data_IF_463485747717
#
_entry.id   IF_463485747717
#
_cell.length_a   1.000
_cell.length_b   1.000
_cell.length_c   1.000
_cell.angle_alpha   90.00
_cell.angle_beta   90.00
_cell.angle_gamma   90.00
#
_symmetry.space_group_name_H-M   'P 1'
#
loop_
_entity.id
_entity.type
_entity.pdbx_description
1 polymer ?
#
# COMPACT_ATOMS: atom_id res chain seq x y z
N UNK A 1 4.99 -28.00 16.61
CA UNK A 1 4.46 -28.32 17.34
C UNK A 1 3.50 -27.14 18.28
N UNK A 2 4.08 -26.33 19.02
CA UNK A 2 3.80 -25.04 19.30
C UNK A 2 2.61 -24.38 18.27
N UNK A 3 3.10 -23.81 17.06
CA UNK A 3 2.79 -23.10 16.38
C UNK A 3 1.35 -23.79 15.81
N UNK A 4 1.59 -25.30 15.48
CA UNK A 4 0.38 -25.83 14.90
C UNK A 4 -0.49 -25.24 15.83
N UNK A 5 -0.32 -25.80 17.08
CA UNK A 5 -1.31 -25.99 18.40
C UNK A 5 -2.06 -24.47 18.10
N UNK A 6 -1.10 -23.45 18.26
CA UNK A 6 -1.96 -22.20 18.32
C UNK A 6 -2.49 -21.47 17.29
N UNK A 7 -1.97 -22.20 15.94
CA UNK A 7 -3.06 -21.71 14.31
C UNK A 7 -4.24 -22.80 14.82
N UNK A 8 -4.37 -23.51 15.00
CA UNK A 8 -6.00 -24.77 15.21
C UNK A 8 -7.00 -23.91 16.21
N UNK A 9 -5.85 -23.24 17.48
CA UNK A 9 -7.06 -22.43 18.61
C UNK A 9 -7.63 -21.29 17.77
N UNK A 10 -6.52 -20.75 17.14
CA UNK A 10 -6.70 -19.20 16.09
C UNK A 10 -7.77 -19.96 15.32
N UNK A 11 -7.70 -21.05 14.52
CA UNK A 11 -9.13 -21.58 13.37
C UNK A 11 -9.80 -21.58 14.57
N UNK A 12 -10.18 -22.50 15.35
CA UNK A 12 -11.73 -22.88 15.93
C UNK A 12 -12.22 -21.47 16.64
N UNK A 13 -11.28 -20.55 16.88
CA UNK A 13 -11.86 -19.17 17.66
C UNK A 13 -12.58 -18.02 15.91
N UNK A 14 -12.16 -18.43 15.03
CA UNK A 14 -12.67 -17.85 13.47
C UNK A 14 -13.77 -18.77 13.38
N UNK A 15 -13.95 -19.89 13.49
CA UNK A 15 -14.68 -20.85 12.72
C UNK A 15 -15.34 -22.22 13.87
N UNK A 16 -16.91 -21.52 13.82
CA UNK A 16 -18.12 -22.06 14.86
C UNK A 16 -17.99 -23.61 15.19
N UNK A 17 -17.08 -24.30 13.53
CA UNK A 17 -17.45 -26.02 13.60
C UNK A 17 -16.34 -25.99 12.87
N UNK A 18 -16.28 -27.23 12.26
CA UNK A 18 -15.40 -28.10 11.12
C UNK A 18 -16.28 -28.06 9.95
N UNK A 19 -17.29 -27.72 10.23
CA UNK A 19 -18.84 -27.63 8.69
C UNK A 19 -18.27 -26.48 8.31
N UNK A 20 -18.26 -25.45 9.02
CA UNK A 20 -18.17 -23.85 8.44
C UNK A 20 -16.89 -23.69 8.20
N UNK A 21 -15.42 -23.94 8.93
CA UNK A 21 -14.14 -24.56 8.08
C UNK A 21 -14.20 -24.93 6.88
N UNK A 22 -14.95 -25.83 6.51
CA UNK A 22 -14.56 -26.65 5.42
C UNK A 22 -15.64 -26.19 3.92
N UNK A 23 -16.60 -25.42 4.85
CA UNK A 23 -17.24 -24.69 4.05
C UNK A 23 -16.57 -23.26 3.06
N UNK A 24 -16.25 -22.60 4.31
CA UNK A 24 -15.25 -21.37 4.11
C UNK A 24 -13.92 -22.24 3.40
N UNK A 25 -13.31 -23.05 3.22
CA UNK A 25 -11.96 -22.95 2.72
C UNK A 25 -12.28 -23.81 1.59
N UNK A 26 -13.50 -24.14 1.19
CA UNK A 26 -13.77 -25.02 0.24
C UNK A 26 -13.52 -26.20 0.06
N UNK A 27 -13.36 -27.31 1.16
CA UNK A 27 -12.56 -28.08 1.56
C UNK A 27 -12.63 -29.88 1.11
N UNK A 28 -14.03 -29.34 0.79
CA UNK A 28 -14.58 -30.14 -0.68
C UNK A 28 -13.84 -30.66 -1.88
N UNK A 29 -13.00 -29.85 -1.81
CA UNK A 29 -12.50 -30.04 -3.16
C UNK A 29 -11.12 -30.79 -3.26
N UNK A 30 -10.56 -31.37 -3.96
CA UNK A 30 -9.73 -32.84 -3.47
C UNK A 30 -9.76 -33.30 -2.90
N UNK A 31 -11.17 -33.72 -1.71
CA UNK A 31 -11.74 -34.59 -0.46
C UNK A 31 -10.50 -34.11 0.36
N UNK A 32 -10.75 -32.95 0.46
CA UNK A 32 -9.41 -32.08 1.76
C UNK A 32 -10.05 -31.84 2.88
N UNK A 33 -11.49 -32.53 3.09
CA UNK A 33 -12.24 -32.13 4.03
C UNK A 33 -11.61 -32.29 5.54
N UNK A 34 -11.92 -31.63 6.53
CA UNK A 34 -11.28 -31.89 7.52
C UNK A 34 -12.48 -32.42 8.79
N UNK A 35 -11.87 -33.29 9.28
CA UNK A 35 -13.34 -34.48 9.84
C UNK A 35 -12.75 -34.21 11.28
N UNK A 36 -11.82 -34.07 11.69
CA UNK A 36 -10.68 -33.79 13.05
C UNK A 36 -10.55 -32.24 13.46
N UNK A 37 -10.47 -31.47 14.43
CA UNK A 37 -9.68 -30.08 14.22
C UNK A 37 -8.01 -30.57 14.50
N UNK A 38 -7.89 -32.03 15.20
CA UNK A 38 -6.67 -32.44 15.27
C UNK A 38 -5.45 -32.60 14.18
N UNK A 39 -6.09 -32.34 12.62
CA UNK A 39 -5.98 -32.27 11.50
C UNK A 39 -5.46 -31.16 10.50
N UNK A 40 -6.30 -29.96 11.22
CA UNK A 40 -5.60 -28.58 10.50
C UNK A 40 -4.77 -28.43 11.16
N UNK A 41 -3.63 -28.14 10.63
CA UNK A 41 -2.01 -27.76 10.30
C UNK A 41 -2.07 -26.71 9.52
N UNK A 42 -0.38 -25.79 10.21
CA UNK A 42 -0.20 -24.56 9.14
C UNK A 42 -0.19 -25.15 7.71
N UNK A 43 0.37 -24.40 6.22
CA UNK A 43 0.53 -25.06 5.64
C UNK A 43 2.03 -24.96 5.35
N UNK A 44 2.47 -25.86 5.61
CA UNK A 44 3.97 -25.96 5.46
C UNK A 44 4.26 -27.05 4.25
N UNK A 45 5.63 -27.87 4.07
CA UNK A 45 5.71 -28.12 2.92
C UNK A 45 4.82 -28.92 2.17
N UNK A 46 4.03 -28.94 0.91
CA UNK A 46 3.16 -29.69 0.44
C UNK A 46 3.54 -29.96 -0.83
N UNK A 47 3.51 -31.32 -1.45
CA UNK A 47 3.61 -31.70 -2.58
C UNK A 47 2.53 -30.76 -3.75
N UNK A 48 1.52 -30.64 -3.80
CA UNK A 48 0.68 -29.71 -4.08
C UNK A 48 0.58 -28.31 -3.82
N UNK A 49 0.16 -27.29 -4.48
CA UNK A 49 -0.46 -25.96 -4.19
C UNK A 49 -1.10 -26.25 -2.56
N UNK A 50 -0.71 -25.34 -1.64
CA UNK A 50 -1.96 -25.75 -0.38
C UNK A 50 -3.31 -25.12 -0.94
N UNK A 51 -4.09 -25.37 -0.03
CA UNK A 51 -5.39 -24.39 -0.46
C UNK A 51 -5.17 -22.79 0.00
N UNK A 52 -5.73 -21.98 -1.03
CA UNK A 52 -5.30 -20.44 -0.49
C UNK A 52 -6.15 -19.75 0.62
N UNK A 53 -7.32 -20.22 0.84
CA UNK A 53 -8.07 -20.17 2.04
C UNK A 53 -7.55 -20.22 3.55
N UNK A 54 -6.53 -21.45 3.02
CA UNK A 54 -6.09 -21.74 4.57
C UNK A 54 -4.25 -21.09 4.75
N UNK A 55 -3.99 -20.67 3.64
CA UNK A 55 -2.79 -19.94 3.26
C UNK A 55 -3.24 -18.69 3.70
N UNK A 56 -4.30 -17.87 3.55
CA UNK A 56 -4.65 -16.44 3.65
C UNK A 56 -5.07 -16.64 5.58
N UNK A 57 -5.54 -17.37 5.70
CA UNK A 57 -5.80 -17.14 7.29
C UNK A 57 -4.66 -17.68 8.14
N UNK A 58 -3.26 -18.50 7.62
CA UNK A 58 -2.26 -18.49 7.94
C UNK A 58 -1.19 -17.39 8.17
N UNK A 59 -1.37 -16.39 7.44
CA UNK A 59 -1.06 -15.03 6.87
C UNK A 59 -1.49 -14.29 8.10
N UNK A 60 -2.88 -14.12 8.32
CA UNK A 60 -3.83 -13.53 9.18
C UNK A 60 -2.92 -13.93 10.74
N UNK A 61 -3.52 -15.38 10.60
CA UNK A 61 -2.67 -15.72 12.47
C UNK A 61 -1.24 -15.24 12.88
N UNK A 62 -0.19 -15.38 11.47
CA UNK A 62 0.87 -14.88 11.84
C UNK A 62 1.03 -13.51 11.78
N UNK A 63 0.38 -12.54 11.45
CA UNK A 63 -0.22 -11.40 11.42
C UNK A 63 -0.57 -10.92 12.96
N UNK A 64 -1.60 -12.14 13.65
CA UNK A 64 -2.51 -11.76 14.56
C UNK A 64 -1.24 -11.90 15.86
N UNK A 65 -0.51 -13.02 15.42
CA UNK A 65 0.67 -13.38 16.42
C UNK A 65 1.33 -12.61 16.99
N UNK A 66 2.08 -12.12 15.87
CA UNK A 66 2.70 -10.92 16.34
C UNK A 66 2.24 -9.60 16.93
N UNK A 67 1.14 -9.32 16.39
CA UNK A 67 0.20 -8.06 17.06
C UNK A 67 0.05 -8.63 18.83
N UNK A 68 -0.44 -9.31 18.94
CA UNK A 68 -0.74 -10.41 20.57
C UNK A 68 1.19 -9.74 21.17
N UNK A 69 2.29 -10.56 20.89
CA UNK A 69 3.40 -10.79 21.59
C UNK A 69 3.92 -9.16 21.70
N UNK A 70 3.53 -8.22 20.85
CA UNK A 70 3.77 -7.01 20.43
C UNK A 70 2.58 -6.62 21.93
N UNK A 71 1.67 -6.59 21.92
CA UNK A 71 0.52 -6.14 22.88
C UNK A 71 1.15 -6.47 24.67
N UNK A 72 1.29 -7.98 24.48
CA UNK A 72 2.15 -8.30 26.09
C UNK A 72 2.97 -7.82 26.40
N UNK A 73 4.02 -6.82 25.55
CA UNK A 73 4.86 -6.21 26.20
C UNK A 73 4.82 -5.15 26.37
N UNK A 74 3.31 -4.34 25.41
CA UNK A 74 3.08 -2.82 25.75
C UNK A 74 2.35 -3.11 27.41
N UNK A 75 1.63 -3.79 27.63
CA UNK A 75 1.22 -4.47 28.82
C UNK A 75 2.04 -4.16 29.93
N UNK A 76 3.09 -4.91 29.93
CA UNK A 76 4.25 -5.35 31.01
C UNK A 76 4.78 -4.12 31.07
N UNK A 77 4.80 -3.15 30.15
CA UNK A 77 5.60 -1.98 30.04
C UNK A 77 4.62 -0.73 30.53
N UNK A 78 3.45 -0.58 30.03
CA UNK A 78 2.46 0.47 30.58
C UNK A 78 2.35 -0.12 32.31
N UNK A 79 2.04 -1.24 32.54
CA UNK A 79 2.21 -1.83 34.09
C UNK A 79 3.63 -1.12 35.33
N UNK A 80 4.48 -0.67 34.95
CA UNK A 80 5.52 -0.03 35.38
C UNK A 80 5.89 1.17 34.66
N UNK A 81 6.02 1.67 34.03
CA UNK A 81 6.51 2.92 32.64
C UNK A 81 5.21 3.91 33.69
N UNK A 82 5.79 5.11 33.76
CA UNK A 82 5.14 6.63 34.15
C UNK A 82 4.13 6.71 32.58
N UNK A 83 2.99 7.25 32.96
CA UNK A 83 1.99 7.57 31.56
C UNK A 83 2.54 8.40 30.72
N UNK A 84 3.75 9.33 31.25
CA UNK A 84 4.48 10.12 30.36
C UNK A 84 5.46 9.96 29.16
N UNK A 85 5.81 8.48 29.38
CA UNK A 85 6.85 7.42 28.31
C UNK A 85 6.14 7.05 27.54
N UNK A 86 6.39 7.61 26.28
CA UNK A 86 5.66 6.97 24.94
C UNK A 86 6.26 5.52 24.75
N UNK A 87 5.43 4.97 23.85
CA UNK A 87 5.45 3.32 23.61
C UNK A 87 5.71 3.51 22.32
N UNK A 88 6.47 3.00 21.40
CA UNK A 88 6.76 2.89 19.94
C UNK A 88 7.72 1.97 19.09
N UNK A 89 7.44 1.82 17.74
CA UNK A 89 8.13 0.53 17.20
C UNK A 89 9.07 0.85 16.11
N UNK A 90 9.84 0.95 15.75
CA UNK A 90 10.28 0.83 14.35
C UNK A 90 9.86 0.14 13.53
N UNK A 91 9.13 0.42 12.12
CA UNK A 91 8.46 -0.22 11.42
C UNK A 91 9.19 -0.53 9.77
N UNK A 92 9.38 -1.34 9.23
CA UNK A 92 10.06 -1.25 7.94
C UNK A 92 9.74 -1.11 6.62
N UNK A 93 8.93 0.07 6.61
CA UNK A 93 8.18 0.38 5.59
C UNK A 93 7.39 -0.23 4.49
N UNK A 94 7.38 -0.66 3.68
CA UNK A 94 6.44 -1.01 2.53
C UNK A 94 6.77 -3.03 3.11
N UNK A 95 6.75 -3.29 4.43
CA UNK A 95 6.76 -4.90 4.96
C UNK A 95 5.37 -4.94 4.73
N UNK A 96 5.65 -6.74 4.09
CA UNK A 96 4.33 -7.40 3.31
C UNK A 96 3.46 -7.98 4.48
N UNK A 97 4.48 -9.02 5.08
CA UNK A 97 4.04 -9.77 5.96
C UNK A 97 3.14 -10.19 7.17
N UNK A 98 3.17 -8.60 7.71
CA UNK A 98 2.31 -7.82 9.05
C UNK A 98 1.17 -7.24 8.44
N UNK A 99 -0.05 -7.13 8.95
CA UNK A 99 -0.46 -5.81 9.16
C UNK A 99 -0.42 -4.68 9.70
N UNK A 100 0.50 -3.73 9.46
CA UNK A 100 0.66 -2.72 10.17
C UNK A 100 -0.05 -1.62 10.94
N UNK A 101 -1.04 -1.57 9.87
CA UNK A 101 -2.33 -1.01 10.78
C UNK A 101 -2.62 -1.67 11.95
N UNK A 102 -2.48 -3.22 12.43
CA UNK A 102 -3.27 -3.16 13.75
C UNK A 102 -1.68 -3.28 14.76
N UNK A 103 -0.56 -3.08 13.87
CA UNK A 103 0.52 -3.18 14.96
C UNK A 103 0.74 -1.78 15.53
N UNK A 104 -0.06 -0.82 14.56
CA UNK A 104 0.38 0.65 15.23
C UNK A 104 -0.76 0.90 16.05
N UNK A 105 -1.79 0.42 15.94
CA UNK A 105 -3.05 0.57 16.60
C UNK A 105 -2.58 0.93 18.44
N UNK A 106 -1.89 0.24 18.88
CA UNK A 106 -1.38 0.07 20.00
C UNK A 106 -0.26 1.46 20.78
N UNK A 107 0.43 1.88 19.80
CA UNK A 107 1.60 2.51 19.99
C UNK A 107 0.90 3.75 20.13
N UNK A 108 1.68 5.04 20.75
CA UNK A 108 1.15 6.09 20.81
C UNK A 108 2.03 7.28 19.35
N UNK A 109 2.95 6.56 18.92
CA UNK A 109 2.90 7.47 17.50
C UNK A 109 3.64 6.02 16.47
N UNK A 110 3.55 6.18 15.38
CA UNK A 110 3.82 4.95 14.52
C UNK A 110 5.38 5.61 14.25
N UNK A 111 6.78 4.76 13.53
CA UNK A 111 8.10 5.41 13.69
C UNK A 111 8.52 3.93 12.20
N UNK A 112 9.09 4.30 11.61
CA UNK A 112 10.17 3.25 10.50
C UNK A 112 11.44 3.90 10.09
N UNK A 113 11.84 2.94 9.69
CA UNK A 113 13.85 3.33 9.43
C UNK A 113 13.71 3.29 7.50
N UNK A 114 14.38 4.46 7.80
CA UNK A 114 14.32 5.00 6.54
C UNK A 114 15.85 4.91 5.36
N UNK A 115 15.66 3.69 4.69
CA UNK A 115 17.01 3.99 4.14
C UNK A 115 16.89 4.41 2.84
N UNK A 116 16.59 5.22 2.28
CA UNK A 116 16.49 5.64 0.66
C UNK A 116 17.08 4.68 -0.54
N UNK A 117 18.59 4.46 -0.82
CA UNK A 117 19.38 4.04 -1.78
C UNK A 117 19.28 2.45 -1.19
N UNK A 118 19.30 2.47 0.07
CA UNK A 118 19.28 0.46 0.53
C UNK A 118 17.34 0.24 -0.72
N UNK A 119 16.46 0.69 -0.02
CA UNK A 119 15.46 0.82 -0.15
C UNK A 119 14.76 0.90 -1.88
N UNK A 120 15.23 1.83 -2.35
CA UNK A 120 15.48 1.97 -4.26
C UNK A 120 15.60 0.65 -4.50
N UNK A 121 16.60 -0.37 -4.20
CA UNK A 121 16.65 -1.57 -4.71
C UNK A 121 16.54 -2.78 -4.90
N UNK A 122 16.08 -2.37 -3.26
CA UNK A 122 15.12 -3.43 -2.64
C UNK A 122 13.64 -3.78 -3.41
N UNK A 123 12.78 -2.36 -3.26
CA UNK A 123 11.77 -2.41 -3.90
C UNK A 123 11.56 -1.81 -5.56
N UNK A 124 12.32 -1.67 -6.48
CA UNK A 124 12.36 -1.37 -7.14
C UNK A 124 11.82 -2.21 -8.53
N UNK A 125 12.70 -3.16 -8.46
CA UNK A 125 11.56 -4.66 -9.27
C UNK A 125 9.98 -4.79 -8.62
N UNK A 126 9.81 -4.67 -7.52
CA UNK A 126 8.30 -4.76 -7.23
C UNK A 126 7.55 -4.06 -7.48
N UNK A 127 7.77 -2.80 -7.26
CA UNK A 127 7.14 -1.64 -7.71
C UNK A 127 6.92 -0.86 -9.35
N UNK A 128 8.05 -1.10 -9.72
CA UNK A 128 7.90 -0.37 -11.32
C UNK A 128 8.10 -1.61 -12.36
N UNK A 129 8.29 -2.79 -11.86
CA UNK A 129 8.03 -3.94 -13.02
C UNK A 129 8.92 -3.53 -13.92
N UNK A 130 8.70 -4.01 -15.16
CA UNK A 130 9.61 -3.89 -16.38
C UNK A 130 9.26 -1.94 -17.10
N UNK A 131 8.50 -0.76 -16.12
CA UNK A 131 7.91 0.38 -16.49
C UNK A 131 9.35 0.91 -15.96
N UNK A 132 9.55 1.81 -16.49
CA UNK A 132 11.43 2.67 -16.03
C UNK A 132 10.58 4.05 -14.94
N UNK A 133 11.72 4.29 -13.89
CA UNK A 133 10.90 5.70 -13.03
C UNK A 133 10.98 6.87 -14.28
N UNK A 134 10.09 7.72 -13.37
CA UNK A 134 9.74 8.81 -14.08
C UNK A 134 10.62 9.96 -14.37
N UNK A 135 11.40 10.01 -13.43
CA UNK A 135 13.07 10.64 -13.32
C UNK A 135 14.22 9.75 -13.05
N UNK A 136 15.24 10.17 -13.82
CA UNK A 136 17.15 9.61 -13.99
C UNK A 136 17.11 9.62 -12.44
N UNK A 137 16.77 7.98 -11.98
CA UNK A 137 17.45 7.67 -10.24
C UNK A 137 18.78 8.22 -10.18
N UNK A 138 19.07 9.15 -9.00
CA UNK A 138 20.51 9.55 -8.52
C UNK A 138 20.75 8.21 -7.31
N UNK A 139 21.43 7.68 -8.28
CA UNK A 139 22.11 6.51 -7.12
C UNK A 139 22.86 6.55 -6.19
N UNK A 140 22.63 7.85 -5.41
CA UNK A 140 23.38 8.28 -4.29
C UNK A 140 22.02 8.85 -3.31
N UNK A 141 20.84 9.27 -3.70
CA UNK A 141 19.77 9.90 -3.25
C UNK A 141 18.63 8.99 -3.31
N UNK A 142 18.74 7.42 -3.65
CA UNK A 142 17.33 6.48 -3.10
C UNK A 142 16.65 7.02 -4.52
N UNK A 143 15.05 6.79 -4.45
CA UNK A 143 14.15 7.22 -5.07
C UNK A 143 13.00 7.48 -4.36
N UNK A 144 13.06 9.11 -4.47
CA UNK A 144 12.40 9.86 -3.51
C UNK A 144 10.36 9.27 -3.52
N UNK A 145 9.95 8.62 -4.60
CA UNK A 145 8.39 8.29 -4.41
C UNK A 145 8.37 7.06 -4.09
N UNK A 146 9.57 5.93 -4.09
CA UNK A 146 9.40 5.02 -2.95
C UNK A 146 9.62 5.14 -1.10
N UNK A 147 10.19 5.83 -1.35
CA UNK A 147 10.61 6.75 0.16
C UNK A 147 9.39 7.68 0.49
N UNK A 148 8.95 8.41 -0.28
CA UNK A 148 7.54 8.88 -0.26
C UNK A 148 6.46 8.31 0.48
N UNK A 149 6.60 7.25 -0.21
CA UNK A 149 5.06 6.05 0.40
C UNK A 149 5.29 5.46 1.20
N UNK A 150 6.38 5.14 1.71
CA UNK A 150 6.67 4.84 2.73
C UNK A 150 6.71 5.63 4.18
N UNK A 151 6.51 7.25 4.03
CA UNK A 151 6.15 8.46 4.80
C UNK A 151 4.90 8.20 4.82
N UNK A 152 4.32 8.68 3.64
CA UNK A 152 2.69 8.53 3.43
C UNK A 152 1.77 7.33 4.17
N UNK A 153 2.68 6.11 4.04
CA UNK A 153 2.04 4.81 4.71
C UNK A 153 2.07 5.06 6.60
N UNK A 154 3.64 5.53 7.03
CA UNK A 154 3.53 5.29 8.01
C UNK A 154 2.74 6.61 8.95
N UNK A 155 2.78 7.80 8.04
CA UNK A 155 1.45 8.46 9.04
C UNK A 155 0.34 8.34 8.57
N UNK A 156 -0.17 7.39 7.56
CA UNK A 156 -1.76 6.66 7.75
C UNK A 156 -1.76 5.35 8.47
N UNK A 157 -0.99 5.44 9.23
CA UNK A 157 -1.26 3.94 10.30
C UNK A 157 -1.82 4.50 11.70
N UNK A 158 -1.74 5.62 11.89
CA UNK A 158 -2.45 6.56 12.91
C UNK A 158 -3.58 7.63 12.59
N UNK A 159 -3.15 8.43 11.51
CA UNK A 159 -4.02 9.19 11.07
C UNK A 159 -2.77 11.00 11.65
N UNK A 160 -1.46 10.57 12.24
CA UNK A 160 -1.07 11.28 12.90
C UNK A 160 0.53 11.55 12.59
N UNK A 161 1.15 12.64 13.41
CA UNK A 161 2.52 12.58 13.10
C UNK A 161 3.54 11.21 13.02
N UNK A 162 4.28 11.11 12.70
CA UNK A 162 4.97 9.76 12.13
C UNK A 162 6.69 10.23 13.10
N UNK A 163 7.49 9.39 13.36
CA UNK A 163 9.03 9.53 13.35
C UNK A 163 10.09 8.79 12.47
N UNK A 164 11.10 9.11 12.19
CA UNK A 164 11.79 8.40 11.71
C UNK A 164 12.58 7.67 12.57
N UNK A 165 12.71 6.85 12.97
CA UNK A 165 13.34 5.99 14.08
C UNK A 165 14.88 5.59 13.22
N UNK A 166 15.15 5.14 12.53
CA UNK A 166 16.60 4.82 12.31
C UNK A 166 16.64 6.39 10.45
N UNK A 167 17.15 7.03 10.12
CA UNK A 167 17.93 8.07 9.30
C UNK A 167 19.52 7.05 8.73
N UNK A 168 18.97 7.40 7.19
CA UNK A 168 20.44 6.46 6.67
C UNK A 168 20.98 7.57 6.67
N UNK A 169 22.18 8.07 7.23
CA UNK A 169 23.67 8.57 7.19
C UNK A 169 24.08 8.79 6.43
N UNK A 170 24.27 7.45 5.22
CA UNK A 170 25.49 7.38 5.09
C UNK A 170 25.20 6.33 3.85
N UNK A 171 26.35 5.43 3.34
CA UNK A 171 26.10 4.22 2.88
C UNK A 171 25.39 3.46 3.72
N UNK A 172 24.45 1.90 3.51
CA UNK A 172 24.40 1.14 3.52
C UNK A 172 25.53 -0.13 3.84
N UNK A 173 25.12 -1.80 4.24
CA UNK A 173 25.79 -2.91 4.01
C UNK A 173 25.08 -3.72 3.83
N UNK A 174 23.84 -3.95 3.48
CA UNK A 174 23.11 -4.75 3.55
C UNK A 174 22.21 -5.05 1.83
N UNK A 175 22.34 -3.54 1.31
CA UNK A 175 21.83 -3.00 -0.14
C UNK A 175 22.82 -5.12 -1.26
N UNK A 176 22.08 -4.55 -2.12
CA UNK A 176 22.45 -5.64 -2.93
C UNK A 176 23.57 -4.80 -3.84
N UNK A 177 23.35 -3.44 -3.89
CA UNK A 177 24.94 -2.11 -4.18
C UNK A 177 24.83 -1.48 -2.99
N UNK A 178 25.96 -1.07 -2.25
CA UNK A 178 25.99 -0.07 -1.22
C UNK A 178 26.50 1.02 -1.44
N UNK A 179 26.06 2.37 -2.29
CA UNK A 179 26.17 3.27 -3.38
C UNK A 179 26.67 4.21 -2.01
N UNK A 180 28.02 4.78 -2.83
CA UNK A 180 28.30 6.04 -2.09
C UNK A 180 27.31 6.83 -2.06
N UNK A 181 27.25 7.96 -0.64
CA UNK A 181 26.44 9.05 -0.40
C UNK A 181 27.10 10.05 0.29
N UNK A 182 26.24 11.06 -0.64
CA UNK A 182 27.03 12.39 -0.71
C UNK A 182 26.41 13.38 1.16
N UNK A 183 26.74 14.04 1.26
CA UNK A 183 26.08 15.07 2.40
C UNK A 183 24.59 15.48 1.84
N UNK A 184 24.34 16.34 0.58
CA UNK A 184 23.15 16.66 0.38
C UNK A 184 22.23 15.61 0.37
N UNK A 185 22.33 14.91 -0.60
CA UNK A 185 21.14 13.41 0.00
C UNK A 185 20.42 13.23 1.41
N UNK A 186 21.46 13.19 2.33
CA UNK A 186 21.31 12.62 3.76
C UNK A 186 20.50 14.13 4.55
N UNK A 187 20.86 15.41 4.23
CA UNK A 187 19.81 16.86 4.09
C UNK A 187 18.47 16.30 3.56
N UNK A 188 18.62 16.08 2.03
CA UNK A 188 17.15 16.21 1.13
C UNK A 188 16.56 15.22 2.17
N UNK A 189 17.08 14.33 2.57
CA UNK A 189 16.15 12.91 3.17
C UNK A 189 15.29 13.91 4.22
N UNK A 190 16.35 14.55 5.21
CA UNK A 190 15.48 15.16 6.60
C UNK A 190 14.26 15.87 6.19
N UNK A 191 14.37 16.98 5.21
CA UNK A 191 13.69 18.15 4.89
C UNK A 191 12.28 17.29 4.11
N UNK A 192 12.46 15.60 3.59
CA UNK A 192 11.60 14.88 2.65
C UNK A 192 10.72 14.58 4.11
N UNK A 193 11.42 14.14 5.08
CA UNK A 193 10.64 13.28 6.31
C UNK A 193 9.70 14.25 6.82
N UNK A 194 10.15 15.65 6.91
CA UNK A 194 9.48 16.72 7.64
C UNK A 194 8.64 17.18 6.99
N UNK A 195 8.53 17.38 5.58
CA UNK A 195 7.44 17.93 4.45
C UNK A 195 6.65 16.50 4.49
N UNK A 196 6.64 15.59 4.45
CA UNK A 196 5.90 14.33 4.67
C UNK A 196 5.12 14.19 6.21
N UNK A 197 5.31 14.75 7.01
CA UNK A 197 4.79 14.98 8.80
C UNK A 197 5.80 14.20 9.92
N UNK A 198 7.50 13.88 9.36
CA UNK A 198 7.53 13.31 10.73
C UNK A 198 8.21 14.48 11.54
N UNK A 199 7.84 14.09 12.70
CA UNK A 199 8.10 14.97 13.76
C UNK A 199 9.32 15.15 14.64
N UNK A 200 10.51 13.86 14.43
CA UNK A 200 11.37 13.77 14.68
C UNK A 200 12.12 12.67 13.54
N UNK A 201 13.21 13.24 13.49
CA UNK A 201 13.97 11.98 12.62
C UNK A 201 15.44 11.93 13.09
N UNK A 202 15.70 10.67 13.10
CA UNK A 202 16.82 9.75 14.58
C UNK A 202 17.97 8.94 13.40
N UNK A 203 19.17 9.41 13.34
CA UNK A 203 20.11 9.18 12.62
C UNK A 203 20.19 7.77 13.04
N UNK A 204 20.74 6.79 12.44
CA UNK A 204 21.35 5.48 12.70
C UNK A 204 22.55 5.40 11.67
N UNK A 205 23.52 5.75 12.49
CA UNK A 205 23.90 5.76 14.14
C UNK A 205 24.79 6.81 14.15
N UNK A 206 25.29 6.86 15.32
CA UNK A 206 26.10 8.27 15.88
C UNK A 206 27.46 7.52 15.19
N UNK A 207 28.20 6.80 15.93
CA UNK A 207 29.38 6.23 15.13
C UNK A 207 29.47 4.85 14.36
N UNK A 208 30.20 4.32 13.07
CA UNK A 208 29.93 3.70 12.15
C UNK A 208 30.69 1.66 13.52
N UNK A 209 30.41 0.87 13.43
CA UNK A 209 30.42 0.01 14.11
C UNK A 209 31.70 -0.70 13.86
N UNK A 210 32.16 -0.98 14.86
CA UNK A 210 33.95 -2.22 14.13
C UNK A 210 34.07 -3.37 14.26
N UNK A 211 32.95 -3.96 14.78
CA UNK A 211 32.51 -5.59 14.69
C UNK A 211 31.07 -5.70 14.37
N UNK A 212 30.96 -7.21 14.04
CA UNK A 212 29.30 -7.51 13.79
C UNK A 212 29.20 -7.29 12.79
N UNK A 213 28.10 -7.74 11.80
CA UNK A 213 27.28 -7.57 10.54
C UNK A 213 27.54 -6.00 9.88
N UNK A 214 27.43 -5.46 10.80
CA UNK A 214 26.73 -3.70 10.48
C UNK A 214 28.05 -3.32 10.18
N UNK A 215 29.26 -3.79 10.72
CA UNK A 215 30.64 -3.00 10.51
C UNK A 215 30.90 -2.26 9.32
N UNK A 216 29.96 -2.27 7.70
CA UNK A 216 30.46 -1.37 6.97
C UNK A 216 29.00 -0.77 6.86
N UNK A 217 28.22 -0.19 8.03
CA UNK A 217 27.41 0.18 8.03
C UNK A 217 27.85 2.01 8.39
N UNK A 218 27.66 3.33 7.52
CA UNK A 218 27.73 4.36 8.04
C UNK A 218 26.93 4.47 9.18
N UNK A 219 28.03 5.38 10.15
CA UNK A 219 27.49 6.35 10.97
C UNK A 219 27.50 7.98 10.41
N UNK A 220 27.22 9.05 11.84
CA UNK A 220 27.64 9.94 11.80
C UNK A 220 28.77 10.27 11.72
N UNK A 221 28.95 9.12 12.19
CA UNK A 221 31.21 9.55 12.46
C UNK A 221 31.67 8.26 11.79
N UNK A 222 32.68 7.99 11.59
CA UNK A 222 33.72 7.40 10.88
C UNK A 222 34.07 6.05 12.39
N UNK A 223 34.79 5.48 11.88
CA UNK A 223 35.20 4.25 12.71
C UNK A 223 36.02 4.51 13.71
N UNK A 224 36.71 5.77 13.34
CA UNK A 224 37.75 6.33 13.85
C UNK A 224 37.30 7.39 14.65
N UNK A 225 35.80 7.68 14.49
CA UNK A 225 35.19 8.93 15.31
C UNK A 225 35.18 10.20 14.86
N UNK A 226 35.94 10.13 13.37
CA UNK A 226 36.12 11.60 12.69
C UNK A 226 34.68 11.76 11.77
N UNK A 227 34.34 12.84 11.59
CA UNK A 227 32.87 13.27 11.31
C UNK A 227 33.03 12.76 10.06
N UNK A 228 31.97 12.17 9.35
CA UNK A 228 31.62 11.40 8.49
C UNK A 228 30.29 12.22 7.69
N UNK A 229 29.79 11.68 6.31
CA UNK A 229 28.75 12.55 5.33
C UNK A 229 27.69 12.79 6.21
N UNK A 230 27.21 12.34 7.14
CA UNK A 230 25.84 12.31 7.60
C UNK A 230 26.07 13.12 8.88
N UNK A 231 26.98 13.21 9.49
CA UNK A 231 27.47 14.56 10.31
C UNK A 231 27.44 16.07 9.55
N UNK A 232 28.44 16.19 8.74
CA UNK A 232 28.14 17.51 7.81
C UNK A 232 26.61 17.53 7.28
N UNK A 233 25.74 16.92 7.32
CA UNK A 233 24.50 16.72 6.72
C UNK A 233 23.88 17.45 7.64
N UNK A 234 23.83 16.99 9.05
CA UNK A 234 23.49 17.17 10.17
C UNK A 234 23.93 18.20 10.77
N UNK A 235 24.99 19.07 10.71
CA UNK A 235 26.05 20.58 11.04
C UNK A 235 24.58 21.45 9.95
N UNK A 236 25.02 21.10 8.75
CA UNK A 236 24.36 21.77 8.03
C UNK A 236 22.89 22.13 8.26
N UNK A 237 21.87 21.17 8.61
CA UNK A 237 20.17 20.71 8.94
C UNK A 237 20.24 21.62 10.24
N UNK A 238 21.24 21.99 11.12
CA UNK A 238 21.11 22.69 12.48
C UNK A 238 20.78 24.39 12.10
N UNK A 239 21.88 24.69 11.47
CA UNK A 239 21.40 26.34 10.54
C UNK A 239 19.44 26.44 10.30
N UNK A 240 19.05 25.40 9.39
CA UNK A 240 17.83 25.34 9.23
C UNK A 240 17.23 24.98 9.70
N UNK A 241 16.68 24.96 11.27
CA UNK A 241 16.21 24.44 12.42
C UNK A 241 14.83 25.21 12.42
N UNK A 242 15.25 26.68 12.42
CA UNK A 242 13.99 27.22 12.54
C UNK A 242 12.69 26.84 11.00
N UNK A 243 13.20 26.75 10.22
CA UNK A 243 12.56 25.96 8.83
C UNK A 243 11.61 24.72 8.63
N UNK A 244 12.22 23.71 9.69
CA UNK A 244 12.29 22.16 9.88
C UNK A 244 11.19 22.65 10.88
N UNK A 245 11.49 23.79 11.57
CA UNK A 245 10.28 23.35 13.29
C UNK A 245 8.67 23.92 12.75
N UNK A 246 9.06 25.06 11.68
CA UNK A 246 8.04 25.46 10.58
C UNK A 246 7.22 24.83 10.34
N UNK A 247 7.82 24.20 9.76
CA UNK A 247 7.24 22.92 8.27
C UNK A 247 6.54 21.68 9.37
N UNK A 248 6.94 21.41 10.36
CA UNK A 248 6.62 20.44 11.34
C UNK A 248 5.13 20.37 12.05
N UNK A 249 5.78 21.70 12.31
CA UNK A 249 4.24 22.57 13.27
C UNK A 249 2.49 22.40 12.55
N UNK A 250 2.65 22.31 11.49
CA UNK A 250 1.37 21.95 10.40
C UNK A 250 1.39 20.62 9.97
N UNK A 251 1.25 19.58 10.12
CA UNK A 251 1.24 18.38 9.56
C UNK A 251 0.19 18.40 8.58
N UNK A 252 0.72 17.81 7.21
CA UNK A 252 0.21 17.79 5.84
C UNK A 252 -1.46 17.37 5.79
N UNK A 253 -2.64 17.82 5.26
CA UNK A 253 -3.61 17.19 5.48
C UNK A 253 -3.65 16.85 3.84
N UNK A 254 -4.00 15.78 3.04
CA UNK A 254 -4.88 15.28 1.80
C UNK A 254 -5.80 15.10 1.94
N UNK A 255 -6.59 15.76 0.78
CA UNK A 255 -8.14 15.44 0.46
C UNK A 255 -8.32 14.18 -0.29
N UNK A 256 -7.14 13.51 -0.91
CA UNK A 256 -7.20 12.03 -0.84
C UNK A 256 -6.84 11.13 -0.66
N UNK A 257 -7.03 9.90 -0.52
CA UNK A 257 -6.88 8.84 0.49
C UNK A 257 -6.36 7.40 -1.05
N UNK A 258 -5.65 6.90 -0.61
CA UNK A 258 -5.31 5.94 -1.16
C UNK A 258 -5.44 4.58 -0.17
N UNK A 259 -6.15 3.53 -0.52
CA UNK A 259 -6.69 2.53 0.28
C UNK A 259 -5.25 1.33 0.42
N UNK A 260 -4.84 0.78 1.64
CA UNK A 260 -3.90 -0.08 1.57
C UNK A 260 -4.71 -1.28 2.26
N UNK A 261 -5.06 -2.24 1.74
CA UNK A 261 -5.15 -3.67 2.58
C UNK A 261 -4.51 -4.71 2.63
N UNK A 262 -4.33 -5.29 3.76
CA UNK A 262 -3.21 -6.25 3.72
C UNK A 262 -4.11 -7.60 3.13
N UNK A 263 -5.35 -7.92 3.28
CA UNK A 263 -6.04 -8.89 3.48
C UNK A 263 -5.83 -9.07 1.24
N UNK A 264 -6.03 -7.97 0.81
CA UNK A 264 -5.93 -7.82 -0.35
C UNK A 264 -4.65 -8.24 -1.58
N UNK A 265 -3.56 -7.74 -0.45
CA UNK A 265 -2.15 -8.16 -0.66
C UNK A 265 -2.24 -9.51 -0.84
N UNK A 266 -2.48 -9.93 0.12
CA UNK A 266 -2.05 -11.52 0.76
C UNK A 266 -2.97 -12.69 -0.36
N UNK A 267 -4.06 -12.27 -0.54
CA UNK A 267 -5.14 -12.85 -1.18
C UNK A 267 -4.34 -12.50 -3.15
N UNK A 268 -4.09 -11.99 -3.64
CA UNK A 268 -3.74 -11.77 -4.64
C UNK A 268 -1.92 -12.31 -4.68
N UNK A 269 -1.17 -12.09 -3.89
CA UNK A 269 0.24 -13.13 -3.97
C UNK A 269 0.08 -14.93 -3.62
N UNK A 270 -1.24 -15.04 -3.47
CA UNK A 270 -1.41 -16.51 -4.02
C UNK A 270 -2.04 -17.17 -4.95
N UNK A 271 -2.95 -16.03 -5.87
CA UNK A 271 -3.21 -16.11 -7.38
C UNK A 271 -3.54 -15.36 -8.23
N UNK A 272 -1.94 -14.61 -8.73
CA UNK A 272 -1.79 -13.48 -8.97
C UNK A 272 -2.52 -13.44 -10.74
N UNK A 273 -2.61 -14.76 -11.14
CA UNK A 273 -3.11 -14.95 -12.16
C UNK A 273 -1.65 -14.72 -13.42
N UNK A 274 -1.06 -13.37 -13.24
CA UNK A 274 -0.39 -12.96 -14.29
C UNK A 274 1.11 -12.52 -12.94
N UNK A 275 2.59 -12.79 -13.74
CA UNK A 275 3.39 -12.91 -12.94
C UNK A 275 3.92 -11.01 -12.15
N UNK A 276 3.86 -10.33 -13.44
CA UNK A 276 3.47 -9.00 -13.95
C UNK A 276 2.40 -7.99 -12.66
N UNK A 277 1.39 -8.70 -12.10
CA UNK A 277 0.33 -8.55 -11.63
C UNK A 277 0.74 -8.17 -10.16
N UNK A 278 1.22 -7.20 -9.73
CA UNK A 278 0.95 -6.96 -8.11
C UNK A 278 0.18 -6.21 -7.41
N UNK A 279 -0.12 -6.41 -6.33
CA UNK A 279 -1.14 -5.52 -5.63
C UNK A 279 -0.56 -4.30 -5.52
N UNK A 280 0.73 -4.01 -4.80
CA UNK A 280 1.72 -2.69 -4.32
C UNK A 280 1.79 -2.44 -5.61
N UNK A 281 2.01 -2.70 -6.56
CA UNK A 281 2.68 -2.04 -8.25
C UNK A 281 1.50 -1.61 -8.85
N UNK A 282 -0.03 -2.11 -8.37
CA UNK A 282 -1.36 -1.28 -8.66
C UNK A 282 -1.54 -0.22 -8.02
N UNK A 283 -1.04 0.06 -6.63
CA UNK A 283 -1.54 1.18 -5.58
C UNK A 283 -0.36 2.07 -6.18
N UNK A 284 0.74 1.44 -6.27
CA UNK A 284 2.13 2.74 -7.04
C UNK A 284 1.79 3.37 -8.27
N UNK A 285 1.10 2.64 -9.23
CA UNK A 285 0.94 3.45 -10.70
C UNK A 285 0.06 4.73 -9.80
N UNK A 286 -1.42 4.18 -8.98
CA UNK A 286 -1.77 5.91 -8.52
C UNK A 286 -1.08 6.72 -7.46
N UNK A 287 -0.61 6.02 -6.52
CA UNK A 287 0.42 6.98 -5.71
C UNK A 287 1.62 7.94 -6.99
N UNK A 288 2.18 7.55 -7.91
CA UNK A 288 2.65 7.82 -8.85
C UNK A 288 2.56 9.14 -9.73
N UNK A 289 1.06 8.67 -9.78
CA UNK A 289 0.11 9.61 -10.81
C UNK A 289 -0.18 11.02 -9.77
N UNK A 290 -0.68 10.51 -8.72
CA UNK A 290 -0.48 11.73 -7.67
C UNK A 290 0.48 12.48 -7.27
N UNK A 291 1.87 11.59 -7.12
CA UNK A 291 2.92 12.42 -7.22
C UNK A 291 3.26 13.13 -8.51
N UNK A 292 3.16 13.03 -9.79
CA UNK A 292 3.07 13.71 -10.79
C UNK A 292 2.18 15.09 -10.80
N UNK A 293 1.03 15.20 -10.43
CA UNK A 293 0.48 15.90 -10.48
C UNK A 293 0.26 16.92 -9.15
N UNK A 294 1.02 16.68 -8.50
CA UNK A 294 1.83 16.96 -7.12
C UNK A 294 0.80 17.04 -5.99
N UNK A 295 -0.54 15.95 -5.92
CA UNK A 295 -1.40 16.07 -5.10
C UNK A 295 -1.31 15.45 -3.91
N UNK A 296 -1.47 15.67 -2.92
CA UNK A 296 -0.71 15.18 -1.48
C UNK A 296 -2.09 14.22 -1.37
N UNK A 297 -1.48 12.89 -0.51
CA UNK A 297 -2.65 11.54 -0.20
C UNK A 297 -1.60 11.18 1.15
N UNK A 298 -2.94 10.27 1.58
CA UNK A 298 -2.56 9.80 2.86
C UNK A 298 -3.51 8.30 2.76
N UNK A 299 -2.01 7.18 2.78
CA UNK A 299 -2.56 5.87 2.73
C UNK A 299 -2.93 4.85 3.85
N UNK A 300 -4.09 4.91 3.88
CA UNK A 300 -5.07 4.52 4.41
C UNK A 300 -5.19 2.85 4.88
N UNK A 301 -6.04 2.32 6.13
CA UNK A 301 -6.43 1.12 6.15
C UNK A 301 -8.03 1.43 5.66
N UNK A 302 -8.27 -0.13 4.90
CA UNK A 302 -9.58 -0.46 4.83
C UNK A 302 -10.86 -0.07 6.00
N UNK A 303 -10.22 0.24 7.21
CA UNK A 303 -11.05 0.25 8.47
C UNK A 303 -10.87 1.86 8.89
N UNK A 304 -10.55 2.70 8.21
CA UNK A 304 -10.07 4.33 8.82
C UNK A 304 -11.61 5.20 8.61
N UNK A 305 -12.05 6.12 8.88
CA UNK A 305 -12.89 7.10 8.48
C UNK A 305 -12.73 7.61 6.76
N UNK A 306 -13.43 7.59 5.77
CA UNK A 306 -13.18 8.12 4.78
C UNK A 306 -13.76 9.61 4.57
N UNK A 307 -14.10 9.90 5.55
CA UNK A 307 -15.46 11.45 5.78
C UNK A 307 -14.64 12.55 5.60
N UNK A 308 -13.18 12.51 5.73
CA UNK A 308 -12.29 13.80 5.28
C UNK A 308 -12.29 13.69 3.91
N UNK A 309 -12.15 12.78 3.20
CA UNK A 309 -11.43 12.18 1.97
C UNK A 309 -12.53 13.07 0.99
N UNK A 310 -12.16 14.03 -0.30
CA UNK A 310 -12.86 13.75 -1.22
C UNK A 310 -13.03 13.01 -2.52
N UNK A 311 -11.44 12.11 -2.29
CA UNK A 311 -11.59 11.46 -3.45
C UNK A 311 -10.52 10.24 -2.60
N UNK A 312 -11.24 8.91 -2.97
CA UNK A 312 -10.69 7.74 -2.03
C UNK A 312 -10.66 6.79 -3.56
N UNK A 313 -9.42 6.12 -3.36
CA UNK A 313 -8.44 5.27 -4.70
C UNK A 313 -8.31 3.67 -3.38
N UNK A 314 -9.09 3.07 -3.88
CA UNK A 314 -8.93 1.32 -3.82
C UNK A 314 -8.89 0.28 -5.47
N UNK A 315 -8.33 0.58 -5.64
CA UNK A 315 -7.46 0.49 -7.37
C UNK A 315 -7.78 -0.90 -7.25
N UNK A 316 -7.58 -1.84 -6.37
CA UNK A 316 -7.76 -3.21 -6.19
C UNK A 316 -8.43 -3.37 -4.75
N UNK A 317 -9.62 -4.10 -4.82
CA UNK A 317 -10.41 -4.21 -3.81
C UNK A 317 -11.00 -5.27 -3.65
N UNK A 318 -9.77 -6.48 -3.20
CA UNK A 318 -9.81 -7.43 -4.17
C UNK A 318 -10.98 -8.44 -2.95
N UNK A 319 -10.95 -8.65 -1.63
CA UNK A 319 -11.28 -9.11 -0.67
C UNK A 319 -12.61 -8.41 -0.51
N UNK A 320 -13.46 -8.41 -0.53
CA UNK A 320 -14.58 -7.44 0.26
C UNK A 320 -15.70 -8.41 0.86
N UNK A 321 -16.27 -7.86 2.33
CA UNK A 321 -17.09 -8.35 3.02
C UNK A 321 -18.28 -7.14 2.73
N UNK A 322 -19.50 -7.47 3.38
CA UNK A 322 -20.72 -6.88 3.27
C UNK A 322 -20.63 -5.75 3.96
N UNK A 323 -20.00 -5.17 5.61
CA UNK A 323 -19.44 -4.28 5.80
C UNK A 323 -18.75 -3.00 5.85
N UNK A 324 -17.65 -3.75 4.44
CA UNK A 324 -16.99 -2.91 3.77
C UNK A 324 -17.07 -2.35 2.48
N UNK A 325 -17.96 -2.95 2.06
CA UNK A 325 -18.67 -2.84 0.86
C UNK A 325 -20.05 -1.62 1.41
N UNK A 326 -20.76 -1.49 2.46
CA UNK A 326 -21.36 -0.76 3.34
C UNK A 326 -21.09 0.89 3.22
N UNK A 327 -19.43 0.61 4.09
CA UNK A 327 -18.88 1.60 4.25
C UNK A 327 -18.61 2.75 2.91
N UNK A 328 -18.33 1.85 1.88
CA UNK A 328 -17.83 2.31 0.77
C UNK A 328 -19.12 2.86 0.13
N UNK A 329 -19.86 2.75 -0.02
CA UNK A 329 -21.22 3.07 -0.11
C UNK A 329 -21.80 4.00 0.33
N UNK A 330 -21.54 4.03 1.57
CA UNK A 330 -22.06 5.25 2.30
C UNK A 330 -21.25 6.35 2.47
N UNK A 331 -19.86 6.48 2.10
CA UNK A 331 -18.70 7.24 1.74
C UNK A 331 -19.08 7.75 0.75
N UNK A 332 -19.75 7.07 -0.67
CA UNK A 332 -19.84 7.86 -1.83
C UNK A 332 -21.47 8.38 -1.68
N UNK A 333 -22.48 7.76 -0.95
CA UNK A 333 -23.52 8.47 -0.62
C UNK A 333 -23.94 9.92 -0.30
N UNK A 334 -22.70 10.07 0.72
CA UNK A 334 -22.44 11.53 1.22
C UNK A 334 -21.92 12.12 0.60
N UNK A 335 -21.35 12.28 -0.66
CA UNK A 335 -20.55 13.11 -1.67
C UNK A 335 -19.37 12.74 -2.35
N UNK A 336 -18.40 11.88 -1.28
CA UNK A 336 -17.20 10.94 -2.33
C UNK A 336 -17.29 10.65 -2.95
N UNK A 337 -16.07 10.71 -4.20
CA UNK A 337 -15.79 10.42 -5.22
C UNK A 337 -14.74 9.11 -5.10
N UNK A 338 -15.12 7.61 -5.22
CA UNK A 338 -14.61 6.58 -5.30
C UNK A 338 -14.03 6.07 -6.58
N UNK A 339 -12.95 5.88 -6.60
CA UNK A 339 -11.86 4.68 -7.92
C UNK A 339 -11.68 3.46 -7.59
N UNK A 340 -12.73 2.61 -8.00
CA UNK A 340 -12.26 1.20 -7.91
C UNK A 340 -11.63 0.85 -9.27
N UNK A 341 -10.33 -0.44 -9.04
CA UNK A 341 -9.85 -1.17 -10.94
C UNK A 341 -10.17 -2.25 -10.20
N UNK A 342 -9.27 -2.85 -11.60
CA UNK A 342 -9.74 -4.54 -11.75
C UNK A 342 -9.39 -5.52 -10.71
N UNK A 343 -10.18 -6.61 -10.54
CA UNK A 343 -10.31 -7.46 -9.58
C UNK A 343 -10.83 -6.91 -8.17
N UNK A 344 -11.38 -5.67 -8.24
CA UNK A 344 -12.66 -5.66 -7.21
C UNK A 344 -13.60 -6.12 -6.66
N UNK A 345 -13.74 -7.16 -5.98
CA UNK A 345 -14.83 -7.63 -5.30
C UNK A 345 -15.03 -9.02 -5.68
N UNK A 346 -14.23 -9.81 -5.82
CA UNK A 346 -13.52 -10.86 -6.39
C UNK A 346 -13.65 -11.89 -5.70
N UNK A 347 -13.59 -11.55 -4.28
CA UNK A 347 -12.78 -12.91 -3.31
C UNK A 347 -14.04 -11.96 -2.04
N UNK A 348 -14.31 -13.26 -1.42
CA UNK A 348 -14.93 -13.23 -0.05
C UNK A 348 -13.73 -13.25 1.14
N UNK A 349 -14.07 -12.85 1.78
CA UNK A 349 -13.23 -12.67 3.46
C UNK A 349 -12.65 -14.35 3.36
N UNK A 350 -13.25 -15.17 3.56
CA UNK A 350 -12.62 -16.67 3.50
C UNK A 350 -11.47 -16.64 2.30
N UNK A 351 -11.49 -15.68 1.06
CA UNK A 351 -10.81 -16.12 0.04
C UNK A 351 -10.99 -17.02 -0.97
N UNK A 352 -12.41 -16.94 -0.80
CA UNK A 352 -13.58 -18.00 -2.42
C UNK A 352 -13.84 -16.84 -3.22
N UNK A 353 -13.90 -17.25 -4.68
CA UNK A 353 -14.51 -16.38 -5.46
C UNK A 353 -15.84 -16.18 -4.75
N UNK A 354 -16.41 -15.12 -5.37
CA UNK A 354 -17.34 -14.63 -4.46
C UNK A 354 -19.00 -15.59 -5.85
N UNK A 355 -19.76 -16.03 -5.40
CA UNK A 355 -20.67 -16.63 -6.19
C UNK A 355 -22.02 -16.02 -6.79
N UNK A 356 -21.79 -14.23 -6.55
CA UNK A 356 -22.49 -13.46 -7.02
C UNK A 356 -22.04 -12.96 -8.42
N UNK A 357 -22.80 -12.23 -9.27
CA UNK A 357 -22.13 -11.18 -10.21
C UNK A 357 -21.01 -10.60 -10.02
N UNK A 358 -19.76 -10.33 -10.77
CA UNK A 358 -18.61 -9.50 -10.26
C UNK A 358 -19.10 -7.73 -10.75
N UNK A 359 -18.52 -7.26 -9.74
CA UNK A 359 -18.17 -7.60 -8.64
C UNK A 359 -18.63 -7.59 -7.51
N UNK A 360 -19.46 -8.26 -7.54
CA UNK A 360 -19.63 -8.99 -5.87
C UNK A 360 -20.70 -7.83 -5.17
N UNK A 361 -19.93 -7.63 -3.90
CA UNK A 361 -21.07 -6.94 -3.12
C UNK A 361 -20.50 -5.58 -3.57
N UNK A 362 -19.67 -4.82 -4.32
CA UNK A 362 -19.27 -3.85 -4.88
C UNK A 362 -20.57 -3.55 -6.26
N UNK A 363 -21.65 -4.64 -6.66
CA UNK A 363 -22.08 -4.32 -7.68
C UNK A 363 -23.11 -3.45 -8.08
N UNK A 364 -23.77 -3.25 -6.93
CA UNK A 364 -24.39 -2.02 -6.76
C UNK A 364 -24.26 -0.50 -6.65
N UNK A 365 -23.04 -0.40 -5.55
CA UNK A 365 -22.07 1.05 -5.64
C UNK A 365 -21.46 1.08 -7.16
N UNK A 366 -21.18 -0.05 -7.86
CA UNK A 366 -20.72 0.98 -9.32
C UNK A 366 -21.82 0.60 -10.40
N UNK A 367 -22.79 0.36 -10.44
CA UNK A 367 -23.64 0.09 -10.70
C UNK A 367 -23.20 -0.59 -12.21
N UNK A 368 -22.78 -1.56 -12.18
CA UNK A 368 -22.01 -1.77 -13.75
C UNK A 368 -21.84 -3.64 -12.94
N UNK A 369 -21.38 -4.24 -14.45
CA UNK A 369 -21.79 -5.80 -13.87
C UNK A 369 -20.46 -6.25 -14.56
N UNK A 370 -18.95 -6.90 -14.14
CA UNK A 370 -17.93 -7.80 -14.99
C UNK A 370 -18.26 -8.50 -15.55
N UNK A 371 -18.37 -8.79 -17.04
CA UNK A 371 -18.85 -9.88 -17.56
C UNK A 371 -17.86 -10.37 -17.90
N UNK A 372 -16.40 -10.81 -18.15
CA UNK A 372 -15.23 -11.26 -18.81
C UNK A 372 -14.37 -9.92 -18.22
N UNK A 373 -12.97 -10.99 -17.56
CA UNK A 373 -12.11 -10.53 -17.27
C UNK A 373 -10.94 -11.47 -17.83
N UNK A 374 -9.34 -11.18 -18.01
CA UNK A 374 -8.37 -11.62 -18.28
C UNK A 374 -7.23 -11.07 -18.09
N UNK A 375 -5.94 -12.20 -17.90
CA UNK A 375 -4.44 -11.54 -18.27
C UNK A 375 -4.08 -11.13 -19.70
N UNK A 376 -3.74 -10.59 -20.37
CA UNK A 376 -2.66 -10.42 -21.26
C UNK A 376 -1.29 -10.61 -21.65
N UNK A 377 -0.82 -11.77 -21.98
CA UNK A 377 0.29 -11.70 -22.67
C UNK A 377 1.05 -10.45 -22.42
N UNK A 378 2.55 -10.85 -22.28
CA UNK A 378 3.44 -9.38 -22.38
C UNK A 378 3.83 -8.90 -23.69
N UNK A 379 3.43 -7.71 -24.19
CA UNK A 379 3.26 -7.48 -25.40
C UNK A 379 2.39 -7.40 -26.04
N UNK A 380 0.89 -7.95 -25.66
CA UNK A 380 -0.36 -7.95 -26.20
C UNK A 380 -0.90 -7.01 -25.07
N UNK A 381 -1.92 -5.75 -26.32
CA UNK A 381 -2.73 -4.85 -25.80
C UNK A 381 -3.45 -4.57 -26.48
N UNK A 382 -4.64 -4.07 -25.39
CA UNK A 382 -6.12 -4.07 -26.24
C UNK A 382 -6.20 -1.86 -26.38
N UNK A 383 -6.91 -1.63 -27.14
CA UNK A 383 -6.75 -0.04 -27.61
C UNK A 383 -8.02 0.43 -26.52
N UNK A 384 -8.16 1.52 -25.87
CA UNK A 384 -8.84 2.24 -25.52
C UNK A 384 -8.86 3.52 -25.26
N UNK A 385 -10.19 3.73 -25.67
CA UNK A 385 -10.94 5.50 -26.25
C UNK A 385 -12.12 5.78 -25.51
N UNK A 386 -12.37 7.31 -25.71
CA UNK A 386 -14.17 7.75 -24.88
C UNK A 386 -13.72 9.05 -24.17
N UNK A 387 -14.37 9.55 -23.21
CA UNK A 387 -14.87 10.64 -23.01
C UNK A 387 -13.97 11.38 -22.04
N UNK A 388 -12.64 10.72 -21.48
CA UNK A 388 -11.51 11.73 -20.63
C UNK A 388 -10.55 11.60 -21.25
N UNK A 389 -10.05 13.16 -20.81
CA UNK A 389 -9.31 13.43 -22.05
C UNK A 389 -7.89 12.83 -21.69
N UNK A 390 -7.16 12.51 -22.81
CA UNK A 390 -5.60 12.14 -21.99
C UNK A 390 -5.63 10.33 -21.48
N UNK A 391 -7.03 10.22 -21.05
CA UNK A 391 -6.98 8.67 -20.83
C UNK A 391 -6.91 7.93 -21.76
N UNK A 392 -7.28 8.07 -23.12
CA UNK A 392 -7.04 6.84 -24.28
C UNK A 392 -5.85 6.23 -24.28
N UNK A 393 -5.86 5.47 -24.76
CA UNK A 393 -4.34 4.51 -25.00
C UNK A 393 -4.16 2.97 -25.51
N UNK A 394 -3.15 2.28 -24.65
CA UNK A 394 -3.38 0.69 -24.33
C UNK A 394 -3.60 0.57 -23.24
N UNK A 395 -4.61 -0.62 -23.56
CA UNK A 395 -4.52 -1.16 -21.61
C UNK A 395 -4.07 -2.94 -22.07
N UNK A 396 -2.93 -2.98 -21.56
CA UNK A 396 -2.28 -3.99 -21.03
C UNK A 396 -2.05 -5.15 -19.66
N UNK A 397 -2.05 -5.80 -19.79
CA UNK A 397 -1.81 -6.63 -18.16
C UNK A 397 -2.70 -7.51 -17.50
N UNK A 398 -3.67 -6.86 -17.78
CA UNK A 398 -5.03 -7.18 -16.95
C UNK A 398 -6.53 -6.18 -17.75
N UNK A 399 -7.42 -7.09 -18.33
CA UNK A 399 -9.07 -6.33 -18.45
C UNK A 399 -10.10 -7.10 -18.56
N UNK A 400 -10.85 -6.40 -18.51
CA UNK A 400 -12.45 -6.67 -17.70
C UNK A 400 -13.24 -5.76 -18.11
N UNK A 401 -13.97 -6.83 -18.70
CA UNK A 401 -15.62 -5.74 -19.98
C UNK A 401 -16.50 -5.75 -18.79
N UNK A 402 -16.72 -4.59 -18.88
CA UNK A 402 -18.12 -4.19 -18.29
C UNK A 402 -19.19 -4.04 -18.82
N UNK A 403 -20.29 -4.33 -18.01
CA UNK A 403 -21.68 -4.18 -18.31
C UNK A 403 -22.66 -3.17 -17.63
N UNK A 404 -23.06 -1.80 -18.17
CA UNK A 404 -23.37 -0.50 -17.43
C UNK A 404 -24.71 -1.13 -16.86
N UNK A 405 -25.25 -1.13 -15.45
CA UNK A 405 -26.81 -0.93 -15.18
C UNK A 405 -26.78 0.11 -15.14
N UNK A 406 -26.62 0.92 -14.14
CA UNK A 406 -27.16 1.92 -13.50
C UNK A 406 -25.92 3.17 -13.76
N UNK A 407 -24.64 2.85 -13.91
CA UNK A 407 -23.42 3.64 -14.49
C UNK A 407 -23.65 3.96 -15.89
N UNK A 408 -22.71 5.03 -16.05
CA UNK A 408 -22.38 6.02 -17.44
C UNK A 408 -21.24 5.32 -17.99
N UNK A 409 -20.95 4.67 -19.26
CA UNK A 409 -19.88 4.39 -19.90
C UNK A 409 -19.14 5.92 -20.05
N UNK A 410 -17.93 5.67 -19.52
CA UNK A 410 -17.09 7.15 -19.92
C UNK A 410 -15.49 6.28 -20.50
N UNK A 411 -15.13 5.32 -21.06
CA UNK A 411 -14.31 4.54 -21.73
C UNK A 411 -14.92 3.42 -22.06
N UNK A 412 -14.21 2.67 -23.90
CA UNK A 412 -14.91 1.85 -24.82
C UNK A 412 -13.24 1.18 -24.98
N UNK A 413 -13.61 -0.14 -24.75
CA UNK A 413 -12.30 -1.13 -25.67
C UNK A 413 -12.24 -0.66 -27.01
N UNK A 414 -11.69 -0.02 -28.05
CA UNK A 414 -12.08 0.69 -29.01
C UNK A 414 -11.56 -0.68 -30.20
N UNK A 415 -10.24 -1.82 -29.55
CA UNK A 415 -9.79 -2.88 -30.41
C UNK A 415 -9.46 -3.97 -29.11
N UNK A 416 -9.72 -5.42 -29.93
CA UNK A 416 -9.16 -6.76 -28.84
C UNK A 416 -10.41 -7.20 -28.73
N UNK A 417 -10.11 -8.03 -27.77
CA UNK A 417 -11.30 -9.09 -27.50
C UNK A 417 -12.42 -8.62 -26.93
N UNK A 418 -12.59 -7.60 -26.47
CA UNK A 418 -13.43 -6.69 -26.10
C UNK A 418 -13.99 -5.70 -26.86
N UNK A 419 -13.47 -5.08 -28.05
CA UNK A 419 -14.18 -4.25 -28.79
C UNK A 419 -15.51 -4.08 -28.63
N UNK A 420 -15.42 -2.44 -28.40
CA UNK A 420 -17.22 -1.79 -28.10
C UNK A 420 -17.74 -2.00 -26.54
N UNK A 421 -17.00 -2.87 -25.91
CA UNK A 421 -17.54 -2.89 -24.77
C UNK A 421 -16.94 -1.76 -23.87
N UNK A 422 -17.67 -1.57 -22.37
CA UNK A 422 -17.43 -0.88 -21.81
C UNK A 422 -16.36 -1.25 -20.97
N UNK A 423 -15.24 -0.05 -20.68
CA UNK A 423 -13.76 -0.15 -19.80
C UNK A 423 -13.58 0.07 -18.78
N UNK A 424 -14.74 1.60 -18.93
CA UNK A 424 -14.37 2.21 -17.42
C UNK A 424 -16.22 3.05 -17.48
N UNK A 425 -16.53 3.00 -16.08
CA UNK A 425 -17.80 3.22 -15.76
C UNK A 425 -17.99 4.25 -14.70
N UNK A 426 -18.43 5.26 -14.95
CA UNK A 426 -19.03 5.95 -13.80
C UNK A 426 -20.43 6.16 -13.41
N UNK A 427 -20.61 5.79 -11.55
CA UNK A 427 -22.42 5.79 -11.12
C UNK A 427 -22.32 6.48 -10.44
N UNK A 428 -23.88 7.45 -10.25
CA UNK A 428 -23.93 8.01 -9.27
C UNK A 428 -24.80 7.64 -8.16
N UNK A 429 -24.23 7.78 -6.96
CA UNK A 429 -24.78 7.30 -5.67
C UNK A 429 -24.74 7.88 -4.57
N UNK A 430 -25.84 8.67 -4.25
CA UNK A 430 -26.55 9.75 -3.09
C UNK A 430 -25.87 11.38 -3.82
N UNK A 431 -25.14 11.22 -3.06
CA UNK A 431 -24.59 12.78 -3.71
C UNK A 431 -22.77 12.40 -4.34
N UNK A 432 -22.44 11.40 -3.79
CA UNK A 432 -21.22 11.10 -4.48
C UNK A 432 -20.82 10.44 -6.10
N UNK A 433 -19.90 9.62 -6.13
CA UNK A 433 -19.35 9.26 -7.70
C UNK A 433 -18.83 7.87 -7.58
N UNK A 434 -19.00 6.59 -7.92
CA UNK A 434 -18.25 5.36 -7.72
C UNK A 434 -17.64 5.30 -9.22
N UNK A 435 -16.34 5.24 -9.55
CA UNK A 435 -15.85 4.87 -10.77
C UNK A 435 -15.11 3.47 -10.89
N UNK A 436 -15.47 2.62 -12.03
CA UNK A 436 -14.52 1.36 -12.06
C UNK A 436 -13.73 1.50 -13.47
N UNK A 437 -12.52 0.86 -13.09
CA UNK A 437 -11.31 1.63 -14.36
C UNK A 437 -11.11 -0.47 -14.55
N UNK A 438 -11.71 -0.82 -15.74
CA UNK A 438 -11.41 -2.14 -15.81
C UNK A 438 -10.33 -2.81 -16.80
N UNK A 439 -9.32 -1.76 -16.90
CA UNK A 439 -7.76 -2.38 -16.69
C UNK A 439 -7.16 -1.79 -15.72
N UNK A 440 -5.72 -2.45 -15.74
CA UNK A 440 -4.42 -1.79 -15.12
C UNK A 440 -3.78 -0.66 -15.97
N UNK A 441 -3.85 0.34 -15.27
CA UNK A 441 -3.58 1.65 -16.06
C UNK A 441 -2.29 2.05 -16.18
N UNK A 442 -1.56 2.23 -17.24
CA UNK A 442 -0.10 3.26 -17.09
C UNK A 442 -0.38 4.30 -15.71
N UNK A 443 0.75 4.26 -16.02
CA UNK A 443 0.77 5.93 -14.67
C UNK A 443 0.46 7.12 -15.36
N UNK A 444 0.60 7.43 -16.46
CA UNK A 444 -0.09 8.31 -17.60
C UNK A 444 -1.35 8.13 -17.55
N UNK A 445 -1.90 7.16 -17.67
CA UNK A 445 -3.42 6.82 -17.70
C UNK A 445 -4.16 7.52 -16.83
N UNK A 446 -3.47 6.53 -15.78
CA UNK A 446 -3.71 7.14 -14.22
C UNK A 446 -3.65 8.57 -13.74
N UNK A 447 -3.10 9.45 -13.85
CA UNK A 447 -2.74 10.64 -13.93
C UNK A 447 -3.53 11.66 -15.01
N UNK A 448 -4.25 10.64 -15.97
CA UNK A 448 -5.39 11.30 -16.76
C UNK A 448 -6.81 11.21 -15.98
N UNK A 449 -6.67 10.34 -15.80
CA UNK A 449 -7.66 10.47 -14.53
C UNK A 449 -8.32 10.94 -13.56
N UNK A 450 -6.72 11.29 -12.65
CA UNK A 450 -6.88 11.94 -11.27
C UNK A 450 -7.11 13.17 -11.88
N UNK A 451 -6.24 14.06 -12.96
CA UNK A 451 -6.47 15.19 -13.25
C UNK A 451 -8.31 15.47 -13.37
N UNK A 452 -8.48 14.60 -14.40
CA UNK A 452 -10.11 14.75 -14.87
C UNK A 452 -10.77 15.11 -13.46
N UNK A 453 -10.74 13.74 -12.18
CA UNK A 453 -11.22 13.83 -10.79
C UNK A 453 -10.89 15.14 -10.37
N UNK A 454 -9.37 15.40 -10.06
CA UNK A 454 -8.99 17.03 -9.54
C UNK A 454 -9.51 18.01 -10.12
N UNK A 455 -9.87 18.19 -11.07
CA UNK A 455 -10.55 19.15 -12.03
C UNK A 455 -11.97 19.72 -11.25
N UNK A 456 -12.88 18.26 -10.89
CA UNK A 456 -13.85 18.59 -11.18
C UNK A 456 -14.15 18.57 -9.62
N UNK A 457 -13.31 18.11 -8.52
CA UNK A 457 -13.29 18.33 -7.44
C UNK A 457 -13.19 19.01 -6.85
N UNK A 458 -12.25 20.23 -7.42
CA UNK A 458 -11.25 21.27 -7.17
C UNK A 458 -10.51 20.94 -5.71
N UNK A 459 -9.17 20.26 -6.41
CA UNK A 459 -8.46 19.64 -5.85
C UNK A 459 -7.60 20.53 -6.03
N UNK A 460 -6.40 21.09 -5.45
CA UNK A 460 -5.40 22.11 -5.85
C UNK A 460 -4.00 21.82 -5.65
N UNK A 461 -3.53 21.62 -6.22
CA UNK A 461 -1.63 20.47 -6.73
C UNK A 461 -0.98 21.45 -5.85
N UNK A 462 0.19 21.07 -4.75
CA UNK A 462 0.80 21.52 -4.03
C UNK A 462 1.26 22.56 -4.32
N UNK A 463 2.39 22.12 -6.00
CA UNK A 463 2.92 23.38 -6.70
C UNK A 463 2.80 22.77 -8.43
N UNK A 464 2.86 23.88 -9.39
CA UNK A 464 3.33 23.55 -10.59
C UNK A 464 4.66 23.19 -10.62
N UNK A 465 4.77 21.65 -10.73
CA UNK A 465 6.24 21.02 -10.75
C UNK A 465 6.67 20.41 -12.49
N UNK A 466 7.48 21.00 -12.60
CA UNK A 466 8.23 20.28 -14.07
C UNK A 466 8.57 18.43 -13.70
N UNK A 467 8.54 18.41 -14.54
CA UNK A 467 8.72 16.46 -14.90
C UNK A 467 9.83 16.04 -13.87
N UNK A 468 9.71 15.17 -13.06
CA UNK A 468 10.69 14.44 -12.54
C UNK A 468 11.12 15.61 -11.01
N UNK A 469 10.25 16.21 -10.44
CA UNK A 469 10.09 17.10 -9.04
C UNK A 469 8.96 16.27 -8.45
N UNK A 470 8.93 16.27 -6.86
CA UNK A 470 8.02 15.89 -6.35
C UNK A 470 7.78 17.50 -5.36
N UNK A 471 6.52 17.54 -4.91
CA UNK A 471 6.11 18.72 -4.43
C UNK A 471 5.94 17.78 -2.99
N UNK A 472 6.56 18.07 -1.54
CA UNK A 472 6.08 17.99 -0.61
C UNK A 472 5.75 19.03 0.17
N UNK A 473 4.73 19.23 0.69
CA UNK A 473 4.28 20.24 1.62
C UNK A 473 5.55 20.79 2.82
#
# INVERSE_FOLDING_TARGET
PVCADRFRVWVQRRYSSLADLNAAWGAVFWSAEYHDWANVEPPVLHLATPNPSLVLDYYRFSSDSVAAYQQLQIDALRARVPARHFITHNFMGLYQDLDYFDLAAPLDFAAWDSYPTGNAHRWREALYGSAQPDAPYAFDAGDPIITGFAHDLTRGLLGQPFWIMEQQPGHVNWGAVNTLVRPEPVRLWTWHAAAAGAAAVVYFRERAALDAQEQYHSGLLHHDGTPDVGYRAVEALAAERAQLDALTAEPPRAAVALVWNYADLWSLQLQPHHREFAYLRHLFVYYRALQRLGLPVDVVSPRADFSAYKLLLAPTCHVVDPAFAQRLTGYVAAGGTLVLGVRSGFKTLSNRVTDQPLPGELRQLTGATVTDWGALPAGVECAVEGLIPGLAGAAGLWIEALAPLDAQPRMWYAAGPYAGRAALTENVVGLGRALYCGWFPTVGQAAALLADLAGRLGLEPLADLPPGLIAAR
#
